data_IF_956494466498
#
_entry.id   IF_956494466498
#
_cell.length_a   1.000
_cell.length_b   1.000
_cell.length_c   1.000
_cell.angle_alpha   90.00
_cell.angle_beta   90.00
_cell.angle_gamma   90.00
#
_symmetry.space_group_name_H-M   'P 1'
#
loop_
_entity.id
_entity.type
_entity.pdbx_description
1 polymer ?
#
# COMPACT_ATOMS: atom_id res chain seq x y z
N UNK A 1 56.51 -46.60 -2.61
CA UNK A 1 57.01 -45.89 -1.13
C UNK A 1 55.83 -44.40 -1.38
N UNK A 2 55.60 -44.38 -0.28
CA UNK A 2 54.43 -43.68 0.57
C UNK A 2 54.11 -42.49 -0.63
N UNK A 3 53.10 -41.56 -0.59
CA UNK A 3 51.87 -41.83 0.55
C UNK A 3 51.41 -40.44 0.50
N UNK A 4 50.53 -39.73 1.05
CA UNK A 4 50.23 -38.29 1.52
C UNK A 4 49.82 -37.70 -0.04
N UNK A 5 48.73 -36.69 0.13
CA UNK A 5 47.79 -36.50 1.07
C UNK A 5 46.38 -35.70 0.26
N UNK A 6 45.36 -36.81 0.71
CA UNK A 6 44.11 -36.07 0.39
C UNK A 6 43.48 -35.04 1.46
N UNK A 7 42.90 -33.97 0.28
CA UNK A 7 42.57 -32.91 1.48
C UNK A 7 40.99 -33.38 1.87
N UNK A 8 40.81 -33.71 2.85
CA UNK A 8 39.51 -34.03 3.61
C UNK A 8 39.23 -32.85 4.51
N UNK A 9 38.79 -31.44 4.65
CA UNK A 9 38.22 -30.84 5.62
C UNK A 9 36.50 -30.80 5.93
N UNK A 10 35.66 -31.91 6.19
CA UNK A 10 34.35 -32.01 6.85
C UNK A 10 34.41 -31.27 8.22
N UNK A 11 33.33 -30.23 8.32
CA UNK A 11 32.73 -30.18 8.94
C UNK A 11 33.05 -29.74 11.03
N UNK A 12 31.89 -28.98 11.19
CA UNK A 12 31.93 -28.55 12.33
C UNK A 12 32.46 -27.20 13.32
N UNK A 13 31.36 -26.06 13.52
CA UNK A 13 30.42 -25.89 14.32
C UNK A 13 30.78 -26.64 15.60
N UNK A 14 31.36 -25.45 16.82
CA UNK A 14 31.22 -25.27 17.86
C UNK A 14 31.45 -23.99 18.62
N UNK A 15 30.41 -23.01 18.94
CA UNK A 15 30.70 -22.38 20.36
C UNK A 15 32.07 -21.85 20.59
N UNK A 16 31.73 -20.50 20.53
CA UNK A 16 33.06 -19.96 21.76
C UNK A 16 31.51 -18.67 21.88
N UNK A 17 31.04 -18.16 22.80
CA UNK A 17 31.34 -18.33 24.21
C UNK A 17 31.35 -16.66 23.97
N UNK A 18 30.53 -16.25 24.89
CA UNK A 18 29.82 -15.16 25.41
C UNK A 18 31.05 -14.06 26.05
N UNK A 19 31.01 -12.82 25.86
CA UNK A 19 31.67 -11.82 26.60
C UNK A 19 30.51 -10.47 25.62
N UNK A 20 29.01 -10.42 26.64
CA UNK A 20 29.29 -9.47 27.72
C UNK A 20 29.81 -8.16 27.31
N UNK A 21 28.88 -7.23 27.20
CA UNK A 21 28.31 -6.22 28.10
C UNK A 21 29.16 -4.28 27.27
N UNK A 22 27.94 -4.09 27.25
CA UNK A 22 27.32 -2.23 27.21
C UNK A 22 27.97 -1.49 26.75
N UNK A 23 27.34 -0.69 25.81
CA UNK A 23 27.36 0.86 25.75
C UNK A 23 25.82 1.30 25.50
N UNK A 24 25.21 2.39 26.09
CA UNK A 24 24.09 2.78 26.22
C UNK A 24 23.27 3.64 25.10
N UNK A 25 22.12 3.13 24.95
CA UNK A 25 21.91 4.04 24.34
C UNK A 25 20.98 5.44 25.17
N UNK A 26 21.68 6.61 25.12
CA UNK A 26 20.71 7.43 25.68
C UNK A 26 20.01 8.13 24.95
N UNK A 27 18.52 7.98 25.03
CA UNK A 27 17.71 8.93 25.22
C UNK A 27 16.69 9.76 25.85
N UNK A 28 17.46 10.59 26.59
CA UNK A 28 16.32 11.18 27.77
C UNK A 28 15.31 11.96 26.41
N UNK A 29 13.92 12.16 26.47
CA UNK A 29 13.37 12.58 25.50
C UNK A 29 12.26 13.42 26.18
N UNK A 30 12.61 15.15 26.66
CA UNK A 30 11.55 15.75 26.30
C UNK A 30 10.72 15.97 27.83
N UNK A 31 11.37 16.97 28.72
CA UNK A 31 10.21 17.36 29.95
C UNK A 31 9.46 19.03 29.19
N UNK A 32 8.35 18.17 29.44
CA UNK A 32 7.38 19.83 28.58
C UNK A 32 6.62 19.93 30.02
N UNK A 33 7.39 21.19 30.11
CA UNK A 33 7.02 22.10 30.93
C UNK A 33 6.37 23.43 29.94
N UNK A 34 4.73 22.68 30.63
CA UNK A 34 3.53 23.62 29.66
C UNK A 34 3.40 24.61 30.81
N UNK A 35 4.04 25.68 30.36
CA UNK A 35 3.34 27.16 31.15
C UNK A 35 1.98 27.63 31.18
N UNK A 36 1.65 27.66 33.04
CA UNK A 36 0.81 28.21 33.62
C UNK A 36 0.50 29.30 33.00
N UNK A 37 -0.07 29.67 31.98
CA UNK A 37 -0.98 30.91 31.49
C UNK A 37 -1.60 31.54 32.91
N UNK A 38 -0.41 32.32 33.66
CA UNK A 38 -0.70 33.72 34.13
C UNK A 38 -1.51 34.93 33.36
N UNK A 39 -2.47 34.68 32.98
CA UNK A 39 -2.82 36.39 32.39
C UNK A 39 -2.70 37.03 34.23
N UNK A 40 -1.86 38.05 34.13
CA UNK A 40 -2.22 39.10 34.90
C UNK A 40 -3.51 40.31 34.39
N UNK A 41 -4.58 40.84 35.48
CA UNK A 41 -5.04 41.64 34.61
C UNK A 41 -6.74 41.06 34.16
N UNK A 42 -7.93 40.61 34.75
CA UNK A 42 -8.52 41.78 35.57
C UNK A 42 -9.80 42.24 35.46
N UNK A 43 -11.35 41.13 35.51
CA UNK A 43 -12.14 42.18 35.85
C UNK A 43 -12.99 41.26 36.21
N UNK A 44 -13.27 40.62 37.92
CA UNK A 44 -14.42 40.61 38.58
C UNK A 44 -15.93 40.83 38.02
N UNK A 45 -16.61 40.22 37.83
CA UNK A 45 -17.75 41.21 37.69
C UNK A 45 -19.04 40.55 36.88
N UNK A 46 -20.20 40.21 37.71
CA UNK A 46 -21.75 40.27 36.83
C UNK A 46 -22.32 39.12 36.31
N UNK A 47 -22.64 38.20 37.37
CA UNK A 47 -24.15 37.10 36.65
C UNK A 47 -25.06 38.69 35.96
N UNK A 48 -25.51 37.92 34.83
CA UNK A 48 -26.84 39.09 33.85
C UNK A 48 -27.68 37.46 33.21
N UNK A 49 -28.35 37.52 33.86
CA UNK A 49 -29.65 37.26 33.33
C UNK A 49 -30.53 38.38 32.97
N UNK A 50 -30.76 37.82 31.10
CA UNK A 50 -31.42 38.58 30.36
C UNK A 50 -31.11 37.56 28.80
N UNK A 51 -32.11 37.12 28.37
CA UNK A 51 -33.36 36.77 28.15
C UNK A 51 -33.60 37.26 26.11
N UNK A 52 -34.43 36.41 25.72
CA UNK A 52 -35.04 36.82 24.44
C UNK A 52 -34.30 35.75 23.64
N UNK A 53 -34.99 34.75 23.28
CA UNK A 53 -34.39 33.84 21.64
C UNK A 53 -35.40 32.71 21.53
N UNK A 54 -35.90 32.16 22.02
CA UNK A 54 -36.76 31.02 21.54
C UNK A 54 -36.92 30.78 20.09
N UNK A 55 -36.00 29.82 19.81
CA UNK A 55 -36.81 29.47 18.27
C UNK A 55 -35.80 28.14 17.88
N UNK A 56 -36.19 26.58 18.52
CA UNK A 56 -36.54 25.88 17.84
C UNK A 56 -35.61 25.33 16.49
N UNK A 57 -35.01 24.77 17.22
CA UNK A 57 -34.45 23.20 16.18
C UNK A 57 -33.58 22.24 17.15
N UNK A 58 -34.55 21.84 17.66
CA UNK A 58 -33.93 20.45 18.29
C UNK A 58 -34.26 19.22 17.55
N UNK A 59 -33.68 19.64 15.71
CA UNK A 59 -33.33 18.51 14.34
C UNK A 59 -32.41 17.96 15.38
N UNK A 60 -32.58 16.97 15.81
CA UNK A 60 -32.13 15.45 16.30
C UNK A 60 -31.53 15.52 14.46
N UNK A 61 -30.42 16.29 14.22
CA UNK A 61 -29.16 15.50 12.75
C UNK A 61 -28.63 14.53 13.17
N UNK A 62 -29.60 13.81 12.75
CA UNK A 62 -29.01 11.96 12.88
C UNK A 62 -27.33 12.22 11.67
N UNK A 63 -26.41 12.30 12.74
CA UNK A 63 -25.02 12.54 12.31
C UNK A 63 -25.04 10.82 12.09
N UNK A 64 -25.55 10.47 10.81
CA UNK A 64 -25.34 9.31 9.79
C UNK A 64 -23.75 9.69 9.94
N UNK A 65 -22.92 8.99 10.52
CA UNK A 65 -21.82 8.48 10.25
C UNK A 65 -22.17 7.72 9.25
N UNK A 66 -21.61 7.83 8.01
CA UNK A 66 -21.09 7.42 6.75
C UNK A 66 -20.32 6.31 7.73
N UNK A 67 -20.03 5.27 8.27
CA UNK A 67 -19.21 4.14 7.99
C UNK A 67 -19.07 4.29 6.82
N UNK A 68 -18.47 4.82 5.96
CA UNK A 68 -17.93 4.06 4.42
C UNK A 68 -16.68 3.93 4.78
N UNK A 69 -16.36 2.63 4.84
CA UNK A 69 -15.29 1.73 4.74
C UNK A 69 -14.81 1.49 5.64
N UNK A 70 -15.02 -0.23 6.56
CA UNK A 70 -14.68 -1.09 6.91
C UNK A 70 -14.80 -2.19 6.25
N UNK A 71 -15.45 -2.51 4.84
CA UNK A 71 -15.29 -3.89 4.01
C UNK A 71 -13.79 -3.50 3.59
N UNK A 72 -12.41 -4.71 4.77
CA UNK A 72 -11.10 -4.19 4.51
C UNK A 72 -10.93 -5.26 3.52
N UNK A 73 -11.19 -4.31 2.13
CA UNK A 73 -10.90 -4.84 0.48
C UNK A 73 -9.06 -4.68 1.07
N UNK A 74 -8.61 -5.95 0.46
CA UNK A 74 -7.21 -5.91 0.79
C UNK A 74 -6.30 -5.58 -0.58
N UNK A 75 -7.44 -4.98 -1.53
CA UNK A 75 -7.26 -5.55 -2.59
C UNK A 75 -7.72 -3.87 -3.41
N UNK A 76 -6.93 -2.86 -4.17
CA UNK A 76 -7.46 -1.34 -4.16
C UNK A 76 -8.70 -1.83 -5.67
N UNK A 77 -9.91 -1.28 -5.66
CA UNK A 77 -10.44 -1.17 -6.44
C UNK A 77 -10.18 -0.26 -8.09
N UNK A 78 -9.34 0.19 -8.08
CA UNK A 78 -8.79 0.78 -9.28
C UNK A 78 -7.27 0.68 -9.61
N UNK A 79 -6.81 0.02 -9.31
CA UNK A 79 -5.85 -1.13 -9.52
C UNK A 79 -6.50 -2.21 -10.38
N UNK A 80 -7.36 -2.81 -9.49
CA UNK A 80 -8.09 -3.68 -10.42
C UNK A 80 -8.74 -3.43 -11.62
N UNK A 81 -9.77 -2.67 -11.65
CA UNK A 81 -10.50 -1.97 -12.99
C UNK A 81 -9.10 -1.93 -14.30
N UNK A 82 -8.50 -0.66 -13.22
CA UNK A 82 -6.98 -0.27 -14.50
C UNK A 82 -6.59 -1.67 -15.46
N UNK A 83 -6.15 -2.73 -14.21
CA UNK A 83 -5.25 -3.84 -14.87
C UNK A 83 -6.51 -4.59 -15.68
N UNK A 84 -7.94 -4.79 -16.03
CA UNK A 84 -8.36 -5.10 -16.84
C UNK A 84 -8.58 -4.46 -18.08
N UNK A 85 -8.84 -3.27 -17.89
CA UNK A 85 -8.45 -1.98 -18.83
C UNK A 85 -7.42 -2.25 -19.57
N UNK A 86 -6.44 -1.61 -19.37
CA UNK A 86 -5.05 -1.77 -19.84
C UNK A 86 -4.57 -3.68 -20.85
N UNK A 87 -5.06 -4.56 -19.88
CA UNK A 87 -4.68 -5.61 -20.51
C UNK A 87 -5.94 -6.33 -21.36
N UNK A 88 -6.61 -5.79 -21.35
CA UNK A 88 -7.90 -5.93 -22.16
C UNK A 88 -8.03 -7.04 -23.30
N UNK A 89 -6.65 -6.66 -24.02
CA UNK A 89 -6.72 -7.22 -25.44
C UNK A 89 -5.91 -8.58 -25.14
N UNK A 90 -5.66 -9.23 -23.69
CA UNK A 90 -5.55 -10.81 -23.42
C UNK A 90 -6.51 -11.58 -22.92
N UNK A 91 -6.69 -12.47 -23.67
CA UNK A 91 -7.59 -13.70 -22.46
C UNK A 91 -7.41 -13.63 -21.06
N UNK A 92 -8.75 -13.64 -20.65
CA UNK A 92 -8.95 -13.70 -19.07
C UNK A 92 -9.35 -15.51 -18.40
N UNK A 93 -7.85 -15.86 -17.97
CA UNK A 93 -8.04 -17.18 -18.01
C UNK A 93 -8.55 -17.64 -16.13
N UNK A 94 -8.32 -16.92 -15.39
CA UNK A 94 -8.59 -16.73 -14.07
C UNK A 94 -8.49 -15.99 -13.10
N UNK A 95 -9.88 -15.38 -12.29
CA UNK A 95 -9.61 -14.03 -11.56
C UNK A 95 -9.92 -14.37 -9.98
N UNK A 96 -8.75 -13.95 -9.22
CA UNK A 96 -9.55 -14.49 -7.86
C UNK A 96 -9.54 -13.16 -7.08
N UNK A 97 -10.70 -12.13 -6.68
CA UNK A 97 -10.63 -10.89 -6.21
C UNK A 97 -10.38 -10.61 -4.55
N UNK A 98 -10.44 -11.70 -3.84
CA UNK A 98 -9.71 -11.76 -2.40
C UNK A 98 -8.38 -12.02 -2.09
N UNK A 99 -7.71 -12.55 -3.10
CA UNK A 99 -6.16 -12.43 -2.83
C UNK A 99 -5.78 -11.79 -4.45
N UNK A 100 -6.20 -10.38 -4.66
CA UNK A 100 -5.73 -10.28 -5.94
C UNK A 100 -5.19 -10.29 -6.95
N UNK A 101 -5.39 -11.43 -7.64
CA UNK A 101 -4.43 -11.92 -8.60
C UNK A 101 -5.28 -12.57 -10.14
N UNK A 102 -4.82 -12.29 -10.66
CA UNK A 102 -4.97 -11.64 -12.14
C UNK A 102 -4.58 -12.86 -13.08
N UNK A 103 -5.22 -13.79 -14.28
CA UNK A 103 -4.48 -14.39 -14.83
C UNK A 103 -4.94 -14.36 -15.85
N UNK A 104 -4.16 -14.02 -16.97
CA UNK A 104 -4.30 -13.70 -18.58
C UNK A 104 -3.28 -14.65 -19.53
N UNK A 105 -4.40 -14.98 -20.33
CA UNK A 105 -3.78 -15.67 -21.16
C UNK A 105 -2.86 -15.24 -22.05
N UNK A 106 -2.17 -16.29 -23.67
CA UNK A 106 -1.54 -15.79 -24.48
C UNK A 106 -2.29 -14.77 -25.41
N UNK A 107 -2.30 -13.22 -25.40
CA UNK A 107 -2.76 -12.50 -26.64
C UNK A 107 -1.34 -11.56 -27.00
N UNK A 108 -2.20 -10.81 -27.91
CA UNK A 108 -0.96 -10.05 -28.79
C UNK A 108 -1.83 -8.85 -28.65
N UNK A 109 -1.01 -8.15 -28.02
CA UNK A 109 -1.07 -6.42 -27.84
C UNK A 109 -1.13 -5.71 -29.33
N UNK A 110 -2.24 -4.99 -29.48
CA UNK A 110 -2.54 -4.18 -30.93
C UNK A 110 -0.95 -3.48 -31.08
N UNK A 111 -0.73 -3.78 -32.46
CA UNK A 111 0.41 -2.73 -32.89
C UNK A 111 1.50 -3.30 -32.74
N UNK A 112 1.38 -5.11 -31.49
CA UNK A 112 2.63 -5.61 -31.26
C UNK A 112 2.78 -7.31 -32.32
N UNK A 113 3.56 -7.90 -32.79
CA UNK A 113 3.50 -9.22 -33.36
C UNK A 113 3.68 -10.27 -32.42
N UNK A 114 4.33 -10.02 -30.91
CA UNK A 114 4.35 -10.93 -30.17
C UNK A 114 3.64 -11.61 -28.82
N UNK A 115 3.03 -12.67 -28.90
CA UNK A 115 2.04 -13.25 -28.11
C UNK A 115 2.48 -13.39 -26.68
N UNK A 116 1.70 -12.38 -25.83
CA UNK A 116 2.44 -12.24 -24.02
C UNK A 116 1.22 -12.79 -23.01
N UNK A 117 1.87 -13.32 -22.26
CA UNK A 117 0.72 -14.01 -20.91
C UNK A 117 1.11 -12.40 -19.95
N UNK A 118 0.54 -12.73 -18.84
CA UNK A 118 0.63 -11.92 -18.06
C UNK A 118 -0.43 -12.25 -16.63
N UNK A 119 0.16 -12.32 -15.41
CA UNK A 119 -0.02 -12.78 -14.20
C UNK A 119 0.12 -10.91 -13.70
N UNK A 120 -0.86 -10.64 -12.77
CA UNK A 120 -1.17 -9.14 -12.11
C UNK A 120 -1.34 -9.78 -10.12
N UNK A 121 -0.53 -9.48 -10.09
CA UNK A 121 -1.10 -9.70 -8.19
C UNK A 121 -1.17 -8.33 -7.64
N UNK A 122 -1.96 -7.74 -6.87
CA UNK A 122 -2.29 -6.36 -6.00
C UNK A 122 -2.74 -6.61 -4.55
N UNK A 123 -1.23 -6.11 -4.23
CA UNK A 123 -1.16 -6.74 -2.92
C UNK A 123 -1.40 -5.77 -1.96
N UNK A 124 -1.68 -4.70 -1.92
CA UNK A 124 -1.94 -3.61 -0.91
C UNK A 124 -2.77 -2.69 -1.71
N UNK A 125 -3.82 -2.11 -0.65
CA UNK A 125 -4.97 -1.13 -0.78
C UNK A 125 -4.58 0.23 -1.33
N UNK A 126 -2.78 0.81 -1.67
CA UNK A 126 -2.51 1.41 -1.76
C UNK A 126 -2.74 2.01 -3.46
N UNK A 127 -2.41 3.25 -3.53
CA UNK A 127 -2.15 3.31 -5.19
C UNK A 127 -1.32 3.73 -5.45
N UNK A 128 -0.04 3.22 -5.23
CA UNK A 128 1.58 3.09 -5.35
C UNK A 128 1.73 1.73 -6.51
N UNK A 129 2.84 1.94 -6.88
CA UNK A 129 3.67 1.00 -7.92
C UNK A 129 4.31 -0.38 -6.88
N UNK A 130 4.74 -0.22 -5.53
CA UNK A 130 4.68 -1.37 -4.43
C UNK A 130 3.52 -1.76 -4.15
N UNK A 131 2.12 -1.63 -4.73
CA UNK A 131 0.78 -2.81 -4.08
C UNK A 131 0.47 -3.37 -5.43
N UNK A 132 1.21 -3.37 -6.70
CA UNK A 132 1.13 -3.56 -7.84
C UNK A 132 2.42 -4.54 -8.65
N UNK A 133 2.29 -6.24 -8.34
CA UNK A 133 3.44 -6.71 -9.31
C UNK A 133 2.69 -7.48 -10.74
N UNK A 134 3.63 -7.05 -12.02
CA UNK A 134 2.84 -7.44 -13.07
C UNK A 134 4.17 -8.70 -13.47
N UNK A 135 3.54 -9.60 -13.90
CA UNK A 135 4.69 -10.61 -14.65
C UNK A 135 3.98 -10.74 -15.83
N UNK A 136 4.98 -10.55 -17.31
CA UNK A 136 4.80 -10.64 -18.06
C UNK A 136 5.77 -12.22 -18.83
N UNK A 137 5.18 -12.61 -19.48
CA UNK A 137 5.88 -13.72 -20.08
C UNK A 137 5.32 -14.10 -21.74
N UNK A 138 6.44 -14.26 -22.70
CA UNK A 138 6.62 -14.38 -23.99
C UNK A 138 6.80 -16.17 -23.95
N UNK A 139 6.20 -16.69 -25.28
CA UNK A 139 6.19 -18.12 -25.78
C UNK A 139 8.14 -18.30 -25.84
N UNK A 140 8.83 -17.44 -26.04
CA UNK A 140 9.73 -17.01 -26.53
C UNK A 140 11.06 -17.27 -25.26
N UNK A 141 10.41 -17.24 -24.09
CA UNK A 141 11.20 -17.00 -22.35
C UNK A 141 11.05 -15.74 -21.72
N UNK A 142 11.34 -15.04 -20.80
CA UNK A 142 11.04 -13.65 -20.01
C UNK A 142 10.93 -12.54 -20.90
N UNK A 143 9.91 -11.47 -20.49
CA UNK A 143 10.27 -10.61 -21.27
C UNK A 143 11.15 -9.51 -20.74
N UNK A 144 11.95 -8.34 -21.50
CA UNK A 144 12.10 -7.41 -20.93
C UNK A 144 12.04 -6.28 -20.13
N UNK A 145 12.71 -5.90 -18.78
CA UNK A 145 12.42 -5.18 -17.70
C UNK A 145 11.89 -3.81 -17.69
N UNK A 146 12.06 -3.10 -19.08
CA UNK A 146 11.76 -2.04 -19.55
C UNK A 146 10.12 -2.17 -20.03
N UNK A 147 9.83 -3.22 -20.83
CA UNK A 147 8.05 -3.57 -21.19
C UNK A 147 7.56 -3.64 -19.99
N UNK A 148 8.18 -4.64 -19.03
CA UNK A 148 7.55 -5.03 -17.84
C UNK A 148 6.78 -3.49 -17.00
N UNK A 149 8.00 -2.85 -17.08
CA UNK A 149 7.72 -1.82 -16.01
C UNK A 149 7.15 -0.72 -17.06
N UNK A 150 6.77 -0.50 -17.95
CA UNK A 150 6.15 0.41 -18.82
C UNK A 150 4.92 -0.03 -18.72
N UNK A 151 4.00 -1.37 -18.73
CA UNK A 151 2.75 -2.27 -18.68
C UNK A 151 2.09 -1.70 -17.29
N UNK A 152 3.20 -1.98 -16.21
CA UNK A 152 3.00 -1.44 -14.82
C UNK A 152 2.90 0.12 -14.57
N UNK A 153 3.73 1.02 -15.51
CA UNK A 153 3.25 2.26 -15.06
C UNK A 153 1.52 2.84 -16.13
N UNK A 154 1.74 2.14 -17.10
CA UNK A 154 0.37 2.22 -18.08
C UNK A 154 -0.33 2.02 -17.21
N UNK A 155 -0.90 0.90 -16.25
CA UNK A 155 -1.63 0.45 -15.42
C UNK A 155 -1.98 1.44 -14.17
N UNK A 156 -0.95 2.31 -13.50
CA UNK A 156 -1.01 2.87 -12.25
C UNK A 156 -1.63 4.10 -12.92
N UNK A 157 -1.36 4.96 -14.05
CA UNK A 157 -1.59 6.06 -14.83
C UNK A 157 -3.14 5.92 -14.97
N UNK A 158 -3.84 4.76 -15.43
CA UNK A 158 -4.64 4.40 -15.94
C UNK A 158 -5.60 4.81 -14.39
N UNK A 159 -5.06 3.79 -13.33
CA UNK A 159 -5.76 3.90 -12.40
C UNK A 159 -6.10 5.19 -11.84
N UNK A 160 -5.15 6.21 -11.54
CA UNK A 160 -4.97 7.15 -11.02
C UNK A 160 -5.86 8.30 -12.04
N UNK A 161 -6.47 7.85 -13.29
CA UNK A 161 -7.28 8.67 -13.90
C UNK A 161 -8.92 8.29 -13.10
N UNK A 162 -9.10 6.83 -13.32
CA UNK A 162 -10.14 6.46 -12.67
C UNK A 162 -10.04 6.93 -11.37
N UNK A 163 -9.59 6.87 -10.70
CA UNK A 163 -9.63 7.71 -9.18
C UNK A 163 -10.08 9.01 -9.38
N UNK A 164 -9.85 9.64 -10.06
CA UNK A 164 -9.62 11.10 -10.87
C UNK A 164 -11.33 11.33 -11.10
N UNK A 165 -11.49 10.52 -11.60
CA UNK A 165 -13.04 10.52 -12.59
C UNK A 165 -14.46 10.23 -11.46
N UNK A 166 -13.88 9.29 -10.59
CA UNK A 166 -14.75 8.90 -9.69
C UNK A 166 -15.15 9.74 -8.19
N UNK A 167 -13.75 10.47 -8.27
CA UNK A 167 -14.29 11.85 -7.16
C UNK A 167 -14.72 13.28 -7.69
N UNK A 168 -14.91 13.12 -9.52
CA UNK A 168 -15.83 14.07 -9.47
C UNK A 168 -17.48 14.21 -9.93
N UNK A 169 -17.30 12.86 -9.30
CA UNK A 169 -19.18 12.99 -9.23
C UNK A 169 -19.78 12.86 -7.56
#
# INVERSE_FOLDING_TARGET
MKGALLQLRLGSVRAGVAFALIAALAACGGSGSGSIGSNPLGSIGSLGISGGGARANESATRQAARVRGTESVAVNRYLWAASLDVLSFLPIESVDPFTGVIVFGYGTPPGGGRAYRATVHISDPALDARALNVALQTRSGPVASETQLAVEDAILARARQLRIADGRL
#
